data_IF_815435108505
#
_entry.id   IF_815435108505
#
_cell.length_a   1.000
_cell.length_b   1.000
_cell.length_c   1.000
_cell.angle_alpha   90.00
_cell.angle_beta   90.00
_cell.angle_gamma   90.00
#
_symmetry.space_group_name_H-M   'P 1'
#
loop_
_entity.id
_entity.type
_entity.pdbx_description
1 polymer ?
#
# COMPACT_ATOMS: atom_id res chain seq x y z
N UNK A 1 -15.68 -19.60 18.36
CA UNK A 1 -16.50 -18.46 18.43
C UNK A 1 -15.97 -17.73 16.86
N UNK A 2 -17.14 -18.21 15.73
CA UNK A 2 -17.29 -17.62 14.50
C UNK A 2 -16.85 -16.25 14.35
N UNK A 3 -16.48 -15.48 14.49
CA UNK A 3 -16.38 -14.35 13.44
C UNK A 3 -16.67 -14.39 12.30
N UNK A 4 -17.52 -13.25 11.29
CA UNK A 4 -18.04 -13.52 10.03
C UNK A 4 -16.70 -12.77 9.59
N UNK A 5 -16.25 -13.44 8.20
CA UNK A 5 -15.80 -12.76 6.94
C UNK A 5 -16.76 -11.50 7.02
N UNK A 6 -16.20 -10.49 6.21
CA UNK A 6 -16.79 -9.52 5.41
C UNK A 6 -18.28 -10.17 4.64
N UNK A 7 -19.13 -10.34 5.36
CA UNK A 7 -19.92 -11.44 4.60
C UNK A 7 -20.58 -10.17 3.93
N UNK A 8 -21.03 -10.14 2.17
CA UNK A 8 -21.55 -9.00 1.70
C UNK A 8 -23.08 -8.67 2.13
N UNK A 9 -23.49 -9.61 2.60
CA UNK A 9 -24.80 -9.25 3.43
C UNK A 9 -24.54 -7.96 4.79
N UNK A 10 -23.58 -7.50 5.17
CA UNK A 10 -23.14 -6.62 6.59
C UNK A 10 -22.92 -5.23 5.38
N UNK A 11 -23.54 -4.64 4.77
CA UNK A 11 -23.25 -3.35 3.64
C UNK A 11 -22.56 -2.16 4.96
N UNK A 12 -22.69 -2.07 6.03
CA UNK A 12 -22.34 -1.29 7.19
C UNK A 12 -21.13 -1.54 7.65
N UNK A 13 -20.38 -2.70 7.25
CA UNK A 13 -18.77 -3.08 7.33
C UNK A 13 -17.89 -2.27 6.19
N UNK A 14 -18.78 -3.01 5.11
CA UNK A 14 -18.03 -2.37 3.58
C UNK A 14 -18.05 -0.98 4.05
N UNK A 15 -19.01 -0.18 4.42
CA UNK A 15 -18.79 1.39 4.19
C UNK A 15 -18.21 1.83 4.78
N UNK A 16 -17.72 1.60 6.40
CA UNK A 16 -16.96 1.87 7.49
C UNK A 16 -15.59 1.72 6.91
N UNK A 17 -15.52 0.44 6.25
CA UNK A 17 -14.38 0.30 5.65
C UNK A 17 -13.44 1.24 4.46
N UNK A 18 -14.79 1.36 3.39
CA UNK A 18 -14.68 2.69 2.69
C UNK A 18 -14.49 4.31 3.16
N UNK A 19 -14.99 4.29 4.27
CA UNK A 19 -15.23 5.77 5.02
C UNK A 19 -14.00 5.81 5.97
N UNK A 20 -13.19 5.04 6.60
CA UNK A 20 -12.49 5.24 7.73
C UNK A 20 -10.93 4.32 7.37
N UNK A 21 -11.33 3.17 7.21
CA UNK A 21 -10.00 2.02 6.47
C UNK A 21 -9.21 2.61 5.59
N UNK A 22 -9.65 2.83 4.63
CA UNK A 22 -9.27 2.64 3.23
C UNK A 22 -8.48 4.64 3.04
N UNK A 23 -9.42 5.71 3.43
CA UNK A 23 -8.88 6.62 3.40
C UNK A 23 -7.26 7.14 4.41
N UNK A 24 -7.49 6.33 5.31
CA UNK A 24 -6.19 6.37 6.25
C UNK A 24 -5.39 6.01 5.61
N UNK A 25 -4.81 4.94 4.96
CA UNK A 25 -3.98 4.23 4.21
C UNK A 25 -3.79 5.11 3.15
N UNK A 26 -4.56 5.49 2.15
CA UNK A 26 -4.23 6.28 1.15
C UNK A 26 -3.54 7.76 1.63
N UNK A 27 -3.96 8.37 3.12
CA UNK A 27 -3.70 9.36 3.51
C UNK A 27 -2.10 9.17 3.73
N UNK A 28 -1.71 7.94 4.18
CA UNK A 28 -0.64 7.58 4.85
C UNK A 28 0.34 7.22 3.74
N UNK A 29 -0.42 6.55 2.25
CA UNK A 29 0.65 6.97 1.43
C UNK A 29 1.22 7.58 0.60
N UNK A 30 0.04 8.77 0.59
CA UNK A 30 0.14 9.93 -0.24
C UNK A 30 1.09 11.35 0.09
N UNK A 31 1.47 10.96 1.81
CA UNK A 31 2.03 11.72 2.67
C UNK A 31 2.89 12.17 2.21
N UNK A 32 3.99 10.99 1.85
CA UNK A 32 5.69 11.07 1.20
C UNK A 32 5.58 11.82 0.44
N UNK A 33 5.13 11.77 -0.79
CA UNK A 33 5.35 12.66 -2.28
C UNK A 33 4.70 14.05 -1.93
N UNK A 34 3.71 14.23 -1.12
CA UNK A 34 3.15 15.31 -0.62
C UNK A 34 4.35 16.49 0.69
N UNK A 35 4.54 15.71 1.07
CA UNK A 35 5.40 16.62 2.48
C UNK A 35 6.96 16.61 2.32
N UNK A 36 7.46 15.38 1.93
CA UNK A 36 8.70 15.61 1.42
C UNK A 36 9.21 16.61 0.60
N UNK A 37 8.63 17.54 -0.26
CA UNK A 37 9.51 18.59 -0.73
C UNK A 37 9.42 19.78 0.08
N UNK A 38 8.14 20.16 0.65
CA UNK A 38 8.37 20.90 1.98
C UNK A 38 8.81 20.97 2.87
N UNK A 39 9.43 19.91 3.54
CA UNK A 39 10.48 19.31 4.55
C UNK A 39 11.74 20.16 3.95
N UNK A 40 11.62 19.53 2.81
CA UNK A 40 13.07 20.12 1.99
C UNK A 40 13.73 21.48 2.32
N UNK A 41 12.24 22.09 2.19
CA UNK A 41 12.35 23.48 2.23
C UNK A 41 12.53 24.09 3.35
N UNK A 42 12.19 23.49 4.51
CA UNK A 42 11.69 23.80 6.17
C UNK A 42 12.92 24.42 6.21
N UNK A 43 13.30 25.50 7.36
CA UNK A 43 13.90 25.99 8.55
C UNK A 43 14.46 24.78 9.03
N UNK A 44 13.64 23.72 9.42
CA UNK A 44 13.68 22.92 10.29
C UNK A 44 15.30 22.25 10.69
N UNK A 45 15.48 21.90 11.92
CA UNK A 45 16.97 21.24 12.19
C UNK A 45 16.95 20.18 11.46
N UNK A 46 18.06 19.73 11.04
CA UNK A 46 19.18 18.84 10.14
C UNK A 46 18.07 17.70 10.70
N UNK A 47 18.70 17.05 12.10
CA UNK A 47 18.03 16.10 12.94
C UNK A 47 17.01 15.45 12.81
N UNK A 48 15.70 16.72 13.06
CA UNK A 48 14.80 16.80 13.27
C UNK A 48 14.02 16.07 11.71
N UNK A 49 14.91 16.76 11.12
CA UNK A 49 14.25 17.02 9.18
C UNK A 49 14.95 15.54 8.46
N UNK A 50 15.62 14.86 9.20
CA UNK A 50 15.72 13.30 8.82
C UNK A 50 14.79 12.30 9.61
N UNK A 51 14.52 12.71 10.44
CA UNK A 51 13.40 11.86 11.49
C UNK A 51 12.01 12.14 11.40
N UNK A 52 11.43 13.16 10.41
CA UNK A 52 9.89 13.05 9.89
C UNK A 52 10.44 13.18 8.55
N UNK A 53 11.48 12.73 7.98
CA UNK A 53 11.50 12.01 6.28
C UNK A 53 11.51 10.78 6.76
N UNK A 54 12.31 10.07 7.61
CA UNK A 54 11.79 8.68 7.63
C UNK A 54 10.66 8.29 8.52
N UNK A 55 10.12 8.90 8.98
CA UNK A 55 8.88 8.57 9.62
C UNK A 55 7.80 8.46 8.28
N UNK A 56 7.68 9.98 7.48
CA UNK A 56 6.61 9.59 6.40
C UNK A 56 7.27 8.98 5.29
N UNK A 57 8.58 7.99 5.07
CA UNK A 57 8.74 7.20 4.20
C UNK A 57 8.25 5.84 4.76
N UNK A 58 8.48 5.98 5.85
CA UNK A 58 8.21 4.67 6.86
C UNK A 58 6.66 4.11 6.34
N UNK A 59 5.78 5.28 6.71
CA UNK A 59 4.03 5.42 7.01
C UNK A 59 3.94 5.21 5.25
N UNK A 60 4.57 5.92 4.66
CA UNK A 60 4.39 5.17 3.21
C UNK A 60 4.47 3.97 2.75
N UNK A 61 5.90 3.71 2.60
CA UNK A 61 5.89 2.09 2.59
C UNK A 61 5.13 0.92 3.12
N UNK A 62 4.51 1.18 4.68
CA UNK A 62 4.08 0.20 5.52
C UNK A 62 2.52 0.21 4.82
N UNK A 63 1.87 1.71 4.36
CA UNK A 63 0.64 1.96 3.87
C UNK A 63 0.55 0.93 2.56
N UNK A 64 1.63 1.45 1.63
CA UNK A 64 1.26 0.88 0.31
C UNK A 64 1.47 -0.96 -0.53
N UNK A 65 2.69 -1.33 1.06
CA UNK A 65 2.25 -2.30 1.17
C UNK A 65 0.91 -3.18 1.56
N UNK A 66 0.58 -2.82 2.41
CA UNK A 66 -0.77 -3.21 2.83
C UNK A 66 -1.74 -2.78 1.54
N UNK A 67 -2.29 -1.79 1.09
CA UNK A 67 -2.79 -1.28 -0.01
C UNK A 67 -2.35 -2.54 -1.39
N UNK A 68 -1.17 -2.83 -1.63
CA UNK A 68 -0.59 -4.08 -2.64
C UNK A 68 -1.19 -5.45 -2.10
N UNK A 69 -0.73 -5.62 -1.10
CA UNK A 69 -1.62 -6.56 -0.49
C UNK A 69 -2.58 -7.16 -0.35
N UNK A 70 -3.86 -5.73 -0.43
CA UNK A 70 -5.41 -5.64 -0.03
C UNK A 70 -5.67 -6.24 -1.90
N UNK A 71 -4.87 -5.64 -2.89
CA UNK A 71 -5.20 -6.08 -4.45
C UNK A 71 -4.79 -7.07 -4.52
N UNK A 72 -3.86 -7.98 -4.04
CA UNK A 72 -3.88 -9.27 -4.07
C UNK A 72 -2.22 -8.91 -5.10
N UNK A 73 -1.72 -7.98 -4.83
CA UNK A 73 -0.11 -8.23 -4.80
C UNK A 73 0.95 -8.37 -3.95
N UNK A 74 2.33 -9.33 -3.88
CA UNK A 74 2.72 -9.02 -2.14
C UNK A 74 4.43 -9.56 -2.73
N UNK A 75 5.51 -9.39 -2.22
CA UNK A 75 6.66 -9.59 -2.61
C UNK A 75 7.07 -11.34 -2.22
N UNK A 76 7.69 -11.81 -2.75
CA UNK A 76 8.26 -13.11 -2.80
C UNK A 76 9.74 -12.75 -2.12
N UNK A 77 9.79 -12.97 -0.55
CA UNK A 77 11.49 -13.14 -0.35
C UNK A 77 12.58 -13.80 -0.61
N UNK A 78 11.94 -14.96 -0.68
CA UNK A 78 12.53 -16.14 -1.37
C UNK A 78 12.97 -16.21 -2.02
N UNK A 79 12.37 -15.65 -3.52
CA UNK A 79 12.57 -15.95 -5.25
C UNK A 79 13.03 -14.17 -5.53
N UNK A 80 12.87 -13.00 -4.57
CA UNK A 80 13.37 -12.01 -4.74
C UNK A 80 12.30 -11.05 -5.77
N UNK A 81 11.01 -11.29 -5.96
CA UNK A 81 10.30 -11.14 -6.90
C UNK A 81 8.85 -10.60 -6.54
N UNK A 82 7.53 -10.33 -7.29
CA UNK A 82 6.53 -9.97 -7.43
C UNK A 82 5.78 -11.26 -7.39
N UNK A 83 4.89 -11.17 -6.70
CA UNK A 83 4.29 -12.23 -6.47
C UNK A 83 2.47 -12.48 -6.55
N UNK A 84 1.49 -12.72 -7.07
CA UNK A 84 0.14 -12.66 -6.84
C UNK A 84 -0.08 -13.26 -5.57
N UNK A 85 -1.01 -12.77 -4.72
CA UNK A 85 -1.23 -13.29 -3.02
C UNK A 85 -2.53 -13.92 -3.41
N UNK A 86 -2.47 -14.90 -3.69
CA UNK A 86 -4.01 -15.46 -3.63
C UNK A 86 -4.59 -15.81 -1.96
N UNK A 87 -6.04 -15.71 -1.75
CA UNK A 87 -6.25 -16.20 -0.60
C UNK A 87 -5.97 -17.57 -0.39
N UNK A 88 -5.44 -17.30 0.76
CA UNK A 88 -5.08 -18.86 1.40
C UNK A 88 -5.65 -19.46 2.21
N UNK A 89 -5.46 -20.98 2.05
CA UNK A 89 -6.64 -21.81 2.90
C UNK A 89 -5.99 -21.57 4.64
N UNK A 90 -4.93 -21.27 5.23
CA UNK A 90 -4.70 -21.09 6.28
C UNK A 90 -5.40 -19.78 7.24
N UNK A 91 -5.29 -20.44 8.55
CA UNK A 91 -6.58 -20.04 9.54
C UNK A 91 -6.48 -18.54 9.80
N UNK A 92 -5.23 -18.02 9.81
CA UNK A 92 -4.38 -16.70 9.95
C UNK A 92 -4.72 -15.45 8.83
N UNK A 93 -4.92 -15.95 7.56
CA UNK A 93 -5.23 -15.69 6.11
C UNK A 93 -7.06 -15.01 6.08
N UNK A 94 -7.82 -15.81 7.23
CA UNK A 94 -9.03 -15.77 7.28
C UNK A 94 -9.96 -14.54 7.56
N UNK A 95 -9.48 -13.84 8.08
CA UNK A 95 -9.33 -12.33 8.36
C UNK A 95 -9.04 -11.03 7.81
N UNK A 96 -8.22 -11.76 6.18
CA UNK A 96 -7.67 -10.63 5.75
C UNK A 96 -8.86 -10.25 4.70
N UNK A 97 -9.04 -8.84 4.58
CA UNK A 97 -9.79 -8.37 3.34
C UNK A 97 -9.41 -8.16 2.19
N UNK A 98 -9.71 -8.14 1.03
CA UNK A 98 -9.20 -7.98 -0.51
C UNK A 98 -10.46 -7.35 -1.25
N UNK A 99 -9.41 -6.49 -2.41
CA UNK A 99 -10.55 -5.85 -2.64
C UNK A 99 -11.87 -6.36 -3.85
N UNK A 100 -11.56 -7.72 -3.60
CA UNK A 100 -12.84 -8.87 -4.31
C UNK A 100 -14.03 -8.73 -3.58
N UNK A 101 -13.50 -9.01 -2.08
CA UNK A 101 -14.51 -8.80 -0.48
C UNK A 101 -15.25 -7.87 -0.85
N UNK A 102 -14.33 -6.88 -1.47
CA UNK A 102 -15.70 -4.84 -1.26
C UNK A 102 -16.48 -4.48 -2.95
N UNK A 103 -16.26 -5.83 -3.56
CA UNK A 103 -17.31 -5.81 -4.85
C UNK A 103 -15.60 -5.41 -5.95
N UNK A 104 -14.68 -4.98 -5.81
CA UNK A 104 -13.64 -4.72 -6.41
C UNK A 104 -12.77 -6.12 -7.20
N UNK A 105 -11.36 -5.99 -7.96
CA UNK A 105 -10.73 -7.20 -8.37
C UNK A 105 -9.29 -6.94 -8.04
N UNK A 106 -9.03 -8.00 -8.41
CA UNK A 106 -7.02 -8.46 -7.89
C UNK A 106 -7.00 -7.92 -8.97
N UNK A 107 -5.64 -7.54 -9.03
CA UNK A 107 -4.78 -7.55 -9.64
C UNK A 107 -3.65 -8.37 -9.61
N UNK A 108 -3.21 -9.26 -11.39
CA UNK A 108 -2.40 -9.77 -11.86
C UNK A 108 -1.08 -9.76 -11.54
N UNK A 109 0.04 -9.97 -11.42
CA UNK A 109 1.28 -9.51 -11.61
C UNK A 109 2.17 -9.45 -12.90
N UNK A 110 1.00 -10.32 -13.78
CA UNK A 110 1.66 -10.65 -15.46
C UNK A 110 1.38 -9.62 -16.28
N UNK A 111 0.29 -8.41 -15.38
CA UNK A 111 -0.41 -7.22 -16.25
C UNK A 111 0.10 -6.17 -16.04
N UNK A 112 1.41 -6.38 -15.08
CA UNK A 112 2.38 -5.02 -15.06
C UNK A 112 2.99 -5.14 -16.21
N UNK A 113 3.34 -3.74 -16.79
CA UNK A 113 4.48 -3.47 -17.65
C UNK A 113 6.35 -3.74 -16.40
N UNK A 114 6.84 -3.91 -17.54
CA UNK A 114 8.59 -4.52 -16.78
C UNK A 114 8.72 -3.29 -16.23
N UNK A 115 8.43 -1.64 -16.30
CA UNK A 115 8.58 -1.12 -15.42
C UNK A 115 7.73 -0.43 -14.15
N UNK A 116 6.92 -0.73 -14.36
CA UNK A 116 6.42 -1.37 -13.04
C UNK A 116 6.39 -2.16 -12.16
N UNK A 117 6.47 -3.31 -13.17
CA UNK A 117 7.58 -4.40 -11.86
C UNK A 117 8.48 -4.21 -11.47
N UNK A 118 9.71 -3.56 -12.23
CA UNK A 118 10.65 -2.88 -11.38
C UNK A 118 10.76 -2.07 -10.12
N UNK A 119 9.72 -0.91 -10.42
CA UNK A 119 9.67 0.25 -9.04
C UNK A 119 8.68 -0.51 -8.12
N UNK A 120 7.52 -1.34 -7.95
CA UNK A 120 6.79 -2.33 -7.10
C UNK A 120 7.32 -2.99 -6.52
N UNK A 121 9.09 -3.59 -7.60
CA UNK A 121 9.77 -4.83 -6.55
C UNK A 121 10.73 -4.41 -5.48
N UNK A 122 11.19 -2.87 -6.06
CA UNK A 122 12.13 -2.17 -5.77
C UNK A 122 11.26 -1.72 -4.00
N UNK A 123 10.63 -0.92 -4.48
CA UNK A 123 9.24 -0.61 -3.49
C UNK A 123 9.37 -1.53 -2.32
N UNK A 124 8.23 -2.56 -2.44
CA UNK A 124 8.08 -3.45 -2.03
C UNK A 124 9.34 -4.22 -0.76
N UNK A 125 10.29 -4.71 -1.50
CA UNK A 125 11.35 -5.27 -0.87
C UNK A 125 12.03 -4.59 0.17
N UNK A 126 11.54 -2.75 0.23
CA UNK A 126 12.25 -2.14 0.90
C UNK A 126 11.50 -2.22 1.98
N UNK A 127 10.13 -1.81 1.71
CA UNK A 127 9.11 -2.00 2.66
C UNK A 127 8.46 -3.05 3.50
N UNK A 128 8.98 -4.49 3.04
CA UNK A 128 9.03 -5.68 3.64
C UNK A 128 10.48 -5.47 4.91
N UNK A 129 11.71 -4.66 4.39
CA UNK A 129 12.79 -4.83 5.20
C UNK A 129 12.38 -3.86 6.77
N UNK A 130 11.60 -2.32 6.29
CA UNK A 130 11.31 -1.28 6.98
C UNK A 130 9.87 -2.10 8.37
N UNK A 131 9.39 -2.82 7.89
CA UNK A 131 8.08 -3.62 8.51
C UNK A 131 8.68 -4.54 9.70
N UNK A 132 9.66 -4.95 8.76
CA UNK A 132 10.38 -6.10 10.39
C UNK A 132 11.70 -5.75 10.80
N UNK A 133 11.93 -4.19 10.94
CA UNK A 133 13.19 -3.64 11.29
C UNK A 133 14.48 -4.60 11.14
N UNK A 134 14.57 -4.68 9.80
CA UNK A 134 15.89 -5.40 9.23
C UNK A 134 16.40 -4.31 8.49
N UNK A 135 17.69 -3.88 8.54
CA UNK A 135 18.53 -3.22 8.04
C UNK A 135 19.67 -3.61 7.02
N UNK A 136 19.37 -3.14 5.83
CA UNK A 136 20.32 -3.71 5.03
C UNK A 136 20.71 -2.40 3.98
N UNK A 137 21.76 -1.78 3.64
CA UNK A 137 22.18 -0.40 3.49
C UNK A 137 21.47 0.59 2.52
N UNK A 138 21.86 2.03 3.41
CA UNK A 138 20.56 3.30 2.44
C UNK A 138 21.00 3.04 0.53
N UNK A 139 21.66 2.47 0.76
CA UNK A 139 21.82 2.74 -0.99
C UNK A 139 20.80 1.58 -1.85
N UNK A 140 19.76 1.20 -1.05
CA UNK A 140 18.88 0.17 -2.05
C UNK A 140 17.77 1.23 -2.62
N UNK A 141 17.61 0.74 -3.98
CA UNK A 141 16.60 1.47 -4.86
C UNK A 141 15.17 1.65 -4.44
N UNK A 142 14.78 1.11 -3.41
CA UNK A 142 13.42 1.10 -2.77
C UNK A 142 13.03 2.66 -2.74
N UNK A 143 13.94 3.31 -2.13
CA UNK A 143 13.74 4.81 -1.24
C UNK A 143 13.44 5.85 -2.85
N UNK A 144 14.18 5.73 -3.94
CA UNK A 144 14.28 6.14 -4.89
C UNK A 144 13.00 5.99 -5.49
N UNK A 145 12.36 4.72 -5.47
CA UNK A 145 11.18 4.65 -6.45
C UNK A 145 9.99 4.49 -5.69
N UNK A 146 9.51 5.69 -4.64
CA UNK A 146 8.64 5.58 -3.66
C UNK A 146 7.66 6.55 -4.54
N UNK A 147 8.31 7.62 -5.24
CA UNK A 147 6.78 8.38 -5.89
C UNK A 147 6.42 7.36 -6.84
N UNK A 148 7.40 7.29 -7.84
CA UNK A 148 6.45 5.99 -9.01
C UNK A 148 5.97 5.09 -8.54
N UNK A 149 6.33 4.42 -7.23
CA UNK A 149 5.29 3.02 -6.82
C UNK A 149 3.81 3.37 -6.23
N UNK A 150 3.84 4.63 -5.51
CA UNK A 150 3.01 5.48 -5.37
C UNK A 150 1.90 5.97 -6.15
N UNK A 151 2.52 6.62 -7.51
CA UNK A 151 1.63 6.89 -8.58
C UNK A 151 0.51 5.28 -8.91
N UNK A 152 1.27 4.14 -9.22
CA UNK A 152 0.98 2.96 -9.52
C UNK A 152 -0.45 2.44 -8.77
N UNK A 153 0.43 1.95 -7.49
CA UNK A 153 -0.54 2.28 -5.90
C UNK A 153 -1.76 2.88 -6.17
N UNK A 154 -2.34 4.06 -6.82
CA UNK A 154 -3.16 5.02 -6.98
C UNK A 154 -3.89 4.43 -8.04
N UNK A 155 -3.11 4.49 -9.01
CA UNK A 155 -3.76 3.99 -10.10
C UNK A 155 -4.73 2.55 -10.19
N UNK A 156 -3.86 2.00 -9.43
CA UNK A 156 -4.32 0.46 -8.94
C UNK A 156 -5.85 0.53 -8.05
N UNK A 157 -5.50 1.45 -6.84
CA UNK A 157 -6.66 1.50 -6.27
C UNK A 157 -7.87 2.03 -7.09
N UNK A 158 -7.61 2.92 -8.04
CA UNK A 158 -8.48 3.56 -9.11
C UNK A 158 -9.52 2.63 -9.73
N UNK A 159 -8.80 2.22 -10.48
CA UNK A 159 -9.09 0.66 -11.36
C UNK A 159 -9.48 -0.40 -10.99
N UNK A 160 -8.95 -1.03 -10.04
CA UNK A 160 -9.30 -2.37 -9.57
C UNK A 160 -10.27 -2.25 -8.39
N UNK A 161 -10.54 -0.92 -7.37
CA UNK A 161 -11.43 -0.99 -6.16
C UNK A 161 -12.43 0.24 -6.70
N UNK A 162 -12.45 1.18 -7.03
CA UNK A 162 -13.14 2.69 -7.05
C UNK A 162 -13.69 2.41 -8.28
N UNK A 163 -13.48 2.07 -9.36
CA UNK A 163 -13.92 2.22 -10.85
C UNK A 163 -14.78 0.98 -10.88
N UNK A 164 -14.58 -0.16 -10.16
CA UNK A 164 -15.16 -1.59 -9.95
C UNK A 164 -16.23 -1.45 -9.62
N UNK A 165 -15.99 -0.84 -8.24
CA UNK A 165 -17.24 -0.42 -6.97
C UNK A 165 -18.56 0.56 -7.72
N UNK A 166 -17.79 1.48 -8.28
CA UNK A 166 -18.71 2.62 -8.69
C UNK A 166 -19.07 3.91 -7.81
N UNK A 167 -18.34 3.53 -6.47
CA UNK A 167 -17.88 4.34 -5.20
C UNK A 167 -16.82 5.54 -5.70
N UNK A 168 -16.91 6.35 -5.17
CA UNK A 168 -15.94 8.10 -5.32
C UNK A 168 -14.84 7.50 -4.65
N UNK A 169 -13.62 7.68 -4.95
CA UNK A 169 -12.56 7.83 -4.15
C UNK A 169 -12.72 9.22 -3.08
N UNK A 170 -12.91 8.87 -1.72
CA UNK A 170 -12.79 9.85 -0.61
C UNK A 170 -11.67 10.39 -0.85
N UNK A 171 -11.46 12.02 -1.09
CA UNK A 171 -10.55 12.91 -0.83
C UNK A 171 -10.12 12.92 0.68
N UNK A 172 -8.72 12.85 0.43
CA UNK A 172 -8.30 12.86 2.09
C UNK A 172 -8.32 14.40 2.12
N UNK A 173 -9.07 15.38 2.88
CA UNK A 173 -8.70 16.56 2.74
C UNK A 173 -7.25 17.01 3.85
N UNK A 174 -6.78 17.69 3.24
CA UNK A 174 -4.93 18.43 3.78
C UNK A 174 -5.23 18.50 5.13
#
# INVERSE_FOLDING_TARGET
MNHPHVNPSRPELVDEFFRVHLPAKLAALESYPRHSQALSNSNTHPLAKAQISTALSHACMVSGRMLLEFLGVKYDVNKKELANRRKGKNQSEQFDVYADDLGGTLVEVADFTPDEQHHLKAYLHAANRTTHLTWDDRDHDGYQNINQAVDIILGLMQKHLYAATGRPKVEVQP
#
